data_IF_805440425616
#
_entry.id   IF_805440425616
#
_cell.length_a   1.000
_cell.length_b   1.000
_cell.length_c   1.000
_cell.angle_alpha   90.00
_cell.angle_beta   90.00
_cell.angle_gamma   90.00
#
_symmetry.space_group_name_H-M   'P 1'
#
loop_
_entity.id
_entity.type
_entity.pdbx_description
1 polymer ?
#
# COMPACT_ATOMS: atom_id res chain seq x y z
N UNK A 1 8.74 -1.50 -1.12
CA UNK A 1 9.43 -2.20 -1.72
C UNK A 1 10.41 -2.31 -0.36
N UNK A 2 11.13 -1.42 -0.33
CA UNK A 2 12.19 -1.12 1.17
C UNK A 2 11.85 -1.63 2.50
N UNK A 3 10.95 -1.60 2.96
CA UNK A 3 10.03 -1.75 4.06
C UNK A 3 10.07 -3.67 4.68
N UNK A 4 9.24 -4.18 3.48
CA UNK A 4 9.23 -5.61 3.38
C UNK A 4 10.63 -6.42 3.15
N UNK A 5 12.08 -5.68 2.65
CA UNK A 5 13.34 -6.27 2.72
C UNK A 5 13.93 -6.20 3.95
N UNK A 6 13.72 -5.14 4.59
CA UNK A 6 13.88 -4.67 6.00
C UNK A 6 13.58 -5.89 7.18
N UNK A 7 12.22 -6.47 6.76
CA UNK A 7 11.11 -7.01 7.38
C UNK A 7 11.69 -8.33 7.58
N UNK A 8 11.74 -8.77 6.50
CA UNK A 8 12.52 -9.96 5.71
C UNK A 8 14.03 -10.74 6.76
N UNK A 9 14.79 -9.75 6.22
CA UNK A 9 16.24 -9.93 7.40
C UNK A 9 15.95 -10.06 8.39
N UNK A 10 15.38 -9.35 9.36
CA UNK A 10 14.51 -9.28 10.47
C UNK A 10 14.40 -10.63 10.99
N UNK A 11 13.38 -11.48 9.96
CA UNK A 11 12.67 -13.01 10.31
C UNK A 11 13.65 -14.08 9.82
N UNK A 12 14.52 -13.81 8.80
CA UNK A 12 15.31 -14.87 8.62
C UNK A 12 16.90 -14.16 9.68
N UNK A 13 17.28 -13.33 10.23
CA UNK A 13 18.30 -13.79 10.77
C UNK A 13 17.70 -14.08 12.95
N UNK A 14 16.06 -13.73 12.73
CA UNK A 14 15.48 -14.13 14.30
C UNK A 14 15.76 -15.88 14.00
N UNK A 15 14.82 -16.60 12.68
CA UNK A 15 15.07 -17.68 12.63
C UNK A 15 16.18 -18.55 12.91
N UNK A 16 17.34 -18.19 12.35
CA UNK A 16 19.00 -18.31 11.99
C UNK A 16 19.16 -18.75 13.55
N UNK A 17 19.09 -17.74 14.20
CA UNK A 17 19.59 -16.89 15.39
C UNK A 17 19.13 -18.54 16.57
N UNK A 18 17.51 -18.55 16.12
CA UNK A 18 17.25 -19.24 17.01
C UNK A 18 17.48 -20.89 16.78
N UNK A 19 17.24 -21.47 15.74
CA UNK A 19 18.04 -22.90 14.87
C UNK A 19 19.55 -22.65 15.65
N UNK A 20 20.24 -22.13 15.52
CA UNK A 20 21.58 -22.14 16.06
C UNK A 20 22.02 -22.48 17.20
N UNK A 21 20.45 -22.02 17.96
CA UNK A 21 20.58 -22.42 19.69
C UNK A 21 19.77 -23.67 19.36
N UNK A 22 19.41 -24.40 18.97
CA UNK A 22 18.79 -25.64 19.04
C UNK A 22 17.63 -25.39 19.66
N UNK A 23 16.51 -24.58 19.50
CA UNK A 23 15.34 -23.83 20.07
C UNK A 23 13.98 -24.80 19.28
N UNK A 24 14.17 -25.16 18.34
CA UNK A 24 13.42 -25.98 17.15
C UNK A 24 13.58 -27.46 17.59
N UNK A 25 14.50 -28.06 17.99
CA UNK A 25 14.91 -29.36 18.26
C UNK A 25 13.37 -30.01 19.34
N UNK A 26 13.25 -31.37 18.49
CA UNK A 26 11.84 -32.21 19.39
C UNK A 26 10.33 -31.27 19.21
N UNK A 27 10.21 -30.04 19.00
CA UNK A 27 9.14 -29.26 18.46
C UNK A 27 8.34 -29.34 17.53
N UNK A 28 7.21 -29.24 17.66
CA UNK A 28 6.53 -28.73 16.36
C UNK A 28 6.06 -27.58 16.29
N UNK A 29 7.23 -27.42 14.94
CA UNK A 29 7.02 -25.92 14.58
C UNK A 29 5.46 -24.99 13.91
N UNK A 30 5.09 -23.77 14.79
CA UNK A 30 3.24 -23.50 14.34
C UNK A 30 3.82 -21.84 14.36
N UNK A 31 3.36 -21.32 13.45
CA UNK A 31 3.05 -19.97 12.82
C UNK A 31 1.53 -19.79 13.01
N UNK A 32 1.93 -18.31 14.25
CA UNK A 32 0.32 -17.56 14.31
C UNK A 32 0.26 -16.88 13.53
N UNK A 33 -0.77 -16.68 12.90
CA UNK A 33 -1.44 -15.68 11.51
C UNK A 33 -0.68 -16.12 9.98
N UNK A 34 -2.39 -16.41 9.18
CA UNK A 34 -1.96 -16.52 7.61
C UNK A 34 -2.00 -14.79 7.08
N UNK A 35 -0.32 -14.79 7.61
CA UNK A 35 -0.11 -13.56 7.17
C UNK A 35 1.12 -12.79 6.13
N UNK A 36 1.14 -11.92 5.44
CA UNK A 36 2.41 -12.49 4.55
C UNK A 36 3.65 -12.51 4.65
N UNK A 37 3.92 -12.11 6.22
CA UNK A 37 5.19 -12.19 6.79
C UNK A 37 5.26 -14.06 6.71
N UNK A 38 4.17 -14.63 6.87
CA UNK A 38 4.19 -16.45 7.36
C UNK A 38 4.95 -17.15 5.93
N UNK A 39 4.97 -16.41 5.07
CA UNK A 39 5.89 -17.34 3.75
C UNK A 39 7.15 -17.03 4.03
N UNK A 40 7.61 -15.64 4.74
CA UNK A 40 9.08 -15.38 4.80
C UNK A 40 9.50 -16.36 5.79
N UNK A 41 8.56 -16.77 6.71
CA UNK A 41 9.07 -17.57 8.00
C UNK A 41 9.06 -19.06 7.65
N UNK A 42 7.80 -19.15 6.50
CA UNK A 42 7.98 -20.71 6.24
C UNK A 42 9.47 -20.91 5.34
N UNK A 43 9.91 -19.97 4.22
CA UNK A 43 10.97 -19.77 3.56
C UNK A 43 12.58 -19.91 4.71
N UNK A 44 12.30 -18.98 5.72
CA UNK A 44 13.35 -19.27 6.90
C UNK A 44 13.44 -20.54 7.30
N UNK A 45 12.39 -20.94 7.42
CA UNK A 45 12.48 -22.18 8.25
C UNK A 45 12.98 -23.39 7.34
N UNK A 46 12.46 -23.22 5.97
CA UNK A 46 12.70 -24.45 4.97
C UNK A 46 14.56 -24.53 4.84
N UNK A 47 14.79 -23.36 4.52
CA UNK A 47 16.40 -23.25 4.77
C UNK A 47 17.29 -23.81 5.91
N UNK A 48 16.52 -23.79 6.87
CA UNK A 48 17.20 -24.39 8.26
C UNK A 48 16.72 -25.90 8.14
N UNK A 49 16.29 -26.42 7.40
CA UNK A 49 15.49 -27.91 7.66
C UNK A 49 14.92 -27.92 8.44
N UNK A 50 14.20 -26.91 9.01
CA UNK A 50 12.91 -27.03 10.09
C UNK A 50 10.89 -27.22 9.44
N UNK A 51 10.92 -27.87 9.62
CA UNK A 51 9.40 -28.52 9.02
C UNK A 51 8.26 -27.65 10.25
N UNK A 52 7.13 -27.20 9.10
CA UNK A 52 6.08 -26.23 9.73
C UNK A 52 5.22 -27.49 9.43
N UNK A 53 4.84 -27.56 10.95
CA UNK A 53 3.77 -28.70 11.10
C UNK A 53 2.14 -27.86 11.11
N UNK A 54 1.50 -26.97 11.59
CA UNK A 54 0.82 -26.08 11.08
C UNK A 54 0.66 -24.67 11.29
N UNK A 55 -0.68 -23.86 10.59
CA UNK A 55 -0.91 -22.63 11.02
C UNK A 55 -1.77 -22.53 11.92
N UNK A 56 -1.59 -21.60 12.94
CA UNK A 56 -2.99 -20.87 14.00
C UNK A 56 -3.62 -19.38 12.81
N UNK A 57 -5.06 -19.60 13.18
CA UNK A 57 -5.40 -18.52 12.66
C UNK A 57 -6.70 -17.83 13.70
N UNK A 58 -7.24 -16.76 13.55
CA UNK A 58 -8.24 -16.30 14.62
C UNK A 58 -9.48 -16.37 13.74
N UNK A 59 -9.41 -16.19 12.61
CA UNK A 59 -9.98 -16.00 11.21
C UNK A 59 -10.71 -17.52 11.08
N UNK A 60 -12.45 -18.11 11.81
CA UNK A 60 -13.03 -19.29 11.51
C UNK A 60 -13.08 -19.85 10.03
N UNK A 61 -12.87 -18.79 8.98
CA UNK A 61 -13.22 -19.16 7.69
C UNK A 61 -11.90 -19.80 7.25
N UNK A 62 -10.92 -19.05 7.76
CA UNK A 62 -9.36 -20.02 7.13
C UNK A 62 -9.56 -21.45 8.08
N UNK A 63 -10.12 -21.18 9.43
CA UNK A 63 -9.76 -23.02 9.54
C UNK A 63 -10.18 -24.32 9.41
N UNK A 64 -9.80 -25.25 9.37
CA UNK A 64 -10.52 -26.33 8.18
C UNK A 64 -9.65 -26.59 7.05
N UNK A 65 -8.66 -25.27 6.58
CA UNK A 65 -7.89 -25.08 5.08
C UNK A 65 -6.56 -25.57 5.25
N UNK A 66 -5.85 -25.05 4.22
CA UNK A 66 -4.68 -25.24 4.08
C UNK A 66 -4.36 -23.78 4.12
N UNK A 67 -2.85 -23.31 4.14
CA UNK A 67 -2.00 -22.28 4.46
C UNK A 67 -0.31 -22.30 3.75
N UNK A 68 -0.16 -22.18 3.03
CA UNK A 68 1.22 -22.44 2.55
C UNK A 68 1.49 -24.42 2.76
N UNK A 69 0.65 -24.83 2.27
CA UNK A 69 0.75 -26.13 2.63
C UNK A 69 0.27 -27.10 3.87
N UNK A 70 0.25 -25.96 4.60
CA UNK A 70 0.08 -26.98 6.10
C UNK A 70 -1.28 -26.33 6.42
N UNK A 71 -2.00 -27.36 6.69
CA UNK A 71 -3.02 -26.98 7.92
C UNK A 71 -3.33 -26.07 8.54
N UNK A 72 -4.67 -25.64 8.43
CA UNK A 72 -5.11 -23.96 9.40
C UNK A 72 -5.68 -24.64 10.52
N UNK A 73 -5.31 -24.22 11.93
CA UNK A 73 -6.47 -24.41 12.83
C UNK A 73 -6.73 -23.21 13.57
N UNK A 74 -7.87 -23.15 14.46
CA UNK A 74 -7.98 -21.82 16.02
C UNK A 74 -7.56 -22.76 16.49
N UNK A 75 -6.48 -21.84 17.58
CA UNK A 75 -5.79 -21.84 18.01
C UNK A 75 -6.10 -23.13 19.27
N UNK A 76 -7.75 -22.30 20.02
CA UNK A 76 -8.36 -23.24 21.12
C UNK A 76 -8.32 -24.98 20.68
N UNK A 77 -8.76 -24.94 19.46
CA UNK A 77 -9.15 -25.98 18.67
C UNK A 77 -7.71 -27.04 18.22
N UNK A 78 -6.63 -26.67 18.37
CA UNK A 78 -5.28 -26.94 17.96
C UNK A 78 -4.69 -27.03 19.51
N UNK A 79 -4.75 -26.71 20.28
CA UNK A 79 -4.43 -26.69 21.96
C UNK A 79 -5.17 -27.92 22.24
N UNK A 80 -6.27 -27.90 21.94
CA UNK A 80 -7.33 -29.42 22.58
C UNK A 80 -7.06 -30.04 21.85
N UNK A 81 -6.46 -30.68 20.80
CA UNK A 81 -6.24 -32.23 20.30
C UNK A 81 -4.65 -32.32 20.19
N UNK A 82 -3.91 -31.36 19.87
CA UNK A 82 -2.46 -32.27 20.29
C UNK A 82 -1.88 -31.33 21.61
N UNK A 83 -1.42 -32.69 22.13
CA UNK A 83 -0.63 -32.75 23.48
C UNK A 83 0.88 -32.84 22.76
N UNK A 84 2.00 -32.17 23.09
CA UNK A 84 3.30 -31.89 22.73
C UNK A 84 3.93 -30.81 22.74
N UNK A 85 5.41 -30.88 22.87
CA UNK A 85 6.18 -30.04 22.90
C UNK A 85 5.74 -29.29 21.31
N UNK A 86 5.61 -27.74 21.96
CA UNK A 86 5.54 -26.41 20.39
C UNK A 86 6.22 -25.50 20.66
N UNK A 87 6.55 -25.25 19.42
CA UNK A 87 7.38 -23.43 18.91
C UNK A 87 5.90 -22.67 18.55
N UNK A 88 5.61 -21.80 19.14
CA UNK A 88 4.60 -21.19 18.02
C UNK A 88 5.21 -20.00 17.62
N UNK A 89 5.40 -19.74 16.21
CA UNK A 89 5.68 -18.17 15.78
C UNK A 89 4.95 -17.12 15.91
N UNK A 90 5.55 -15.82 16.62
CA UNK A 90 4.26 -14.89 16.29
C UNK A 90 5.49 -13.46 15.25
N UNK A 91 4.50 -13.15 14.25
CA UNK A 91 5.05 -12.05 13.25
C UNK A 91 4.06 -11.18 12.53
N UNK A 92 3.34 -10.35 13.25
CA UNK A 92 2.37 -9.60 13.35
C UNK A 92 2.44 -8.52 14.25
N UNK A 93 1.31 -7.09 13.62
CA UNK A 93 1.10 -6.28 14.46
C UNK A 93 -0.08 -6.62 16.05
N UNK A 94 -0.08 -7.55 15.61
CA UNK A 94 -1.18 -8.28 16.90
C UNK A 94 -0.30 -9.60 17.86
N UNK A 95 0.97 -9.11 17.75
CA UNK A 95 1.87 -10.22 18.89
C UNK A 95 1.52 -10.29 20.09
N UNK A 96 1.04 -8.87 20.81
CA UNK A 96 0.74 -8.88 21.87
C UNK A 96 -0.47 -9.62 22.60
N UNK A 97 -1.32 -9.14 21.66
CA UNK A 97 -2.95 -9.66 21.91
C UNK A 97 -2.49 -11.25 21.56
N UNK A 98 -1.95 -12.16 19.96
CA UNK A 98 -1.65 -13.37 20.22
C UNK A 98 -1.13 -14.09 21.24
N UNK A 99 0.26 -13.19 21.81
CA UNK A 99 0.61 -14.08 23.02
C UNK A 99 -0.04 -14.05 24.13
N UNK A 100 -0.57 -13.39 24.36
CA UNK A 100 -1.94 -13.35 26.05
C UNK A 100 -2.96 -14.07 25.37
N UNK A 101 -3.34 -14.84 24.29
CA UNK A 101 -4.11 -15.58 23.74
C UNK A 101 -3.71 -16.85 24.04
N UNK A 102 -2.28 -17.13 23.54
CA UNK A 102 -1.64 -18.79 24.02
C UNK A 102 -1.39 -18.83 25.52
N UNK A 103 -0.79 -17.91 26.14
CA UNK A 103 -0.85 -17.89 27.25
C UNK A 103 -2.26 -18.82 28.58
N UNK A 104 -3.49 -17.65 27.94
CA UNK A 104 -4.55 -18.30 28.34
C UNK A 104 -5.27 -19.93 27.95
N UNK A 105 -4.28 -19.79 27.06
CA UNK A 105 -4.20 -21.66 25.98
C UNK A 105 -2.95 -22.26 26.86
N UNK A 106 -2.16 -21.90 27.75
CA UNK A 106 -1.60 -23.04 28.33
C UNK A 106 0.46 -22.95 27.70
N UNK A 107 0.62 -22.02 26.59
CA UNK A 107 1.83 -21.83 25.96
C UNK A 107 2.38 -20.67 26.29
N UNK A 108 2.88 -20.67 27.19
CA UNK A 108 3.92 -19.45 27.88
C UNK A 108 4.96 -19.21 26.88
N UNK A 109 5.79 -18.31 27.50
CA UNK A 109 6.85 -17.49 27.01
C UNK A 109 8.02 -18.55 26.19
N UNK A 110 8.49 -19.70 26.84
CA UNK A 110 9.44 -20.48 26.31
C UNK A 110 8.80 -21.49 24.99
N UNK A 111 7.56 -21.54 25.12
CA UNK A 111 6.91 -21.70 23.98
C UNK A 111 6.41 -21.17 23.02
N UNK A 112 7.31 -19.94 22.36
CA UNK A 112 6.70 -18.67 21.59
C UNK A 112 7.59 -18.36 21.26
N UNK A 113 8.09 -17.54 20.23
CA UNK A 113 9.17 -16.81 19.34
C UNK A 113 8.48 -15.34 18.77
N UNK A 114 8.62 -14.46 19.38
CA UNK A 114 8.09 -13.09 18.68
C UNK A 114 9.24 -12.66 18.08
N UNK A 115 8.75 -12.29 16.71
CA UNK A 115 9.48 -11.79 15.82
C UNK A 115 8.96 -10.20 16.02
N UNK A 116 10.08 -9.02 15.90
CA UNK A 116 9.30 -7.87 16.10
C UNK A 116 9.66 -7.01 14.37
N UNK A 117 8.61 -7.37 13.74
CA UNK A 117 8.41 -6.25 12.40
C UNK A 117 7.55 -5.28 12.58
N UNK A 118 8.13 -4.09 11.72
CA UNK A 118 7.68 -2.75 11.61
C UNK A 118 6.25 -2.57 12.01
N UNK A 119 4.98 -3.47 11.72
CA UNK A 119 3.95 -3.84 11.55
C UNK A 119 3.26 -3.89 13.34
N UNK A 120 4.28 -4.78 13.46
CA UNK A 120 4.05 -5.36 15.20
C UNK A 120 4.37 -3.93 15.85
N UNK A 121 5.56 -2.96 15.68
CA UNK A 121 5.74 -1.94 16.22
C UNK A 121 4.78 -0.94 16.41
N UNK A 122 3.60 -0.58 15.16
CA UNK A 122 2.87 0.00 15.12
C UNK A 122 1.52 -0.12 16.62
N UNK A 123 1.43 -1.00 17.14
CA UNK A 123 0.84 -0.93 18.29
C UNK A 123 1.68 0.01 19.64
N UNK A 124 3.29 0.04 19.19
CA UNK A 124 3.73 1.44 20.03
C UNK A 124 3.14 2.75 19.52
N UNK A 125 3.18 2.80 18.40
CA UNK A 125 2.49 4.07 17.46
C UNK A 125 1.44 4.13 18.03
N UNK A 126 0.84 4.01 18.81
CA UNK A 126 -0.64 4.13 19.05
C UNK A 126 -0.74 5.10 20.49
N UNK A 127 0.66 5.51 20.74
CA UNK A 127 0.67 6.09 22.38
C UNK A 127 0.01 7.88 22.10
N UNK A 128 -0.66 8.31 22.81
CA UNK A 128 -1.26 9.39 23.04
C UNK A 128 -0.82 10.70 22.06
N UNK A 129 0.61 10.71 22.29
CA UNK A 129 1.58 11.15 21.45
C UNK A 129 1.64 11.32 19.76
N UNK A 130 1.41 10.23 19.17
CA UNK A 130 1.25 9.35 18.22
C UNK A 130 -0.18 10.03 17.63
N UNK A 131 -1.17 9.72 18.16
CA UNK A 131 -2.40 10.17 17.94
C UNK A 131 -2.56 11.78 17.39
N UNK A 132 -1.68 12.90 18.69
CA UNK A 132 -1.54 13.83 18.62
C UNK A 132 -0.72 14.75 17.27
N UNK A 133 0.15 13.41 17.13
CA UNK A 133 1.00 13.87 15.54
C UNK A 133 0.01 13.66 14.21
N UNK A 134 -0.52 12.63 14.08
CA UNK A 134 -1.50 12.23 13.21
C UNK A 134 -2.65 13.18 12.78
N UNK A 135 -3.14 13.51 13.60
CA UNK A 135 -4.02 14.95 13.99
C UNK A 135 -3.21 16.16 13.52
N UNK A 136 -2.26 16.25 13.97
CA UNK A 136 -1.53 17.76 13.57
C UNK A 136 -1.18 17.66 12.26
N UNK A 137 -0.88 16.38 11.51
CA UNK A 137 -0.83 16.55 10.14
C UNK A 137 -1.84 16.28 9.56
N UNK A 138 -3.30 16.00 9.95
CA UNK A 138 -4.74 16.52 8.98
C UNK A 138 -5.14 17.76 9.07
N UNK A 139 -4.46 18.40 10.30
CA UNK A 139 -4.43 20.01 10.24
C UNK A 139 -4.41 20.94 9.42
N UNK A 140 -2.77 20.45 9.67
CA UNK A 140 -1.59 20.94 8.41
C UNK A 140 -2.17 21.05 7.28
N UNK A 141 -2.35 19.31 6.55
CA UNK A 141 -2.63 19.22 5.24
C UNK A 141 -4.15 19.82 4.95
N UNK A 142 -5.21 19.67 5.71
CA UNK A 142 -6.36 20.66 5.67
C UNK A 142 -6.08 22.23 5.43
N UNK A 143 -5.36 22.51 6.60
CA UNK A 143 -4.91 23.99 5.90
C UNK A 143 -4.28 24.70 4.77
N UNK A 144 -3.50 23.66 4.74
CA UNK A 144 -2.56 23.98 3.20
C UNK A 144 -3.54 23.64 2.06
N UNK A 145 -4.48 22.41 2.12
CA UNK A 145 -5.44 22.68 1.06
C UNK A 145 -6.55 24.14 1.33
N UNK A 146 -6.56 24.45 2.01
CA UNK A 146 -7.57 25.79 2.01
C UNK A 146 -6.85 26.80 1.66
N UNK A 147 -5.12 26.91 1.87
CA UNK A 147 -4.59 28.01 1.16
C UNK A 147 -4.10 27.90 -0.44
N UNK A 148 -4.23 27.05 -0.53
CA UNK A 148 -4.15 26.11 -1.91
C UNK A 148 -5.03 27.16 -3.20
N UNK A 149 -6.60 26.40 -2.57
CA UNK A 149 -7.83 26.94 -3.02
C UNK A 149 -8.14 28.33 -2.71
N UNK A 150 -7.31 29.11 -2.10
CA UNK A 150 -8.11 30.36 -1.37
C UNK A 150 -9.14 31.51 -2.28
N UNK A 151 -8.06 31.85 -3.20
CA UNK A 151 -8.62 32.55 -4.84
C UNK A 151 -9.12 31.84 -5.44
N UNK A 152 -9.66 30.25 -5.42
CA UNK A 152 -10.61 29.95 -6.17
C UNK A 152 -11.83 29.51 -6.18
N UNK A 153 -12.62 29.31 -7.04
CA UNK A 153 -14.58 29.40 -7.29
C UNK A 153 -14.45 28.04 -6.03
N UNK A 154 -16.02 28.41 -5.31
CA UNK A 154 -15.81 27.26 -4.10
C UNK A 154 -16.62 26.15 -4.94
N UNK A 155 -16.99 25.78 -6.18
CA UNK A 155 -16.88 24.21 -6.84
C UNK A 155 -15.44 23.85 -7.06
N UNK A 156 -14.54 24.52 -6.75
CA UNK A 156 -12.91 23.81 -7.70
C UNK A 156 -12.39 22.62 -7.06
N UNK A 157 -11.91 21.88 -7.83
CA UNK A 157 -11.48 20.86 -7.95
C UNK A 157 -9.81 20.98 -7.76
N UNK A 158 -8.75 19.28 -6.92
CA UNK A 158 -7.75 19.23 -7.12
C UNK A 158 -7.62 17.80 -7.29
N UNK A 159 -6.87 17.65 -8.44
CA UNK A 159 -6.59 16.18 -8.57
C UNK A 159 -5.05 16.12 -8.83
N UNK A 160 -4.74 15.37 -7.15
CA UNK A 160 -3.82 15.04 -6.73
C UNK A 160 -2.65 13.49 -7.43
N UNK A 161 -1.62 14.30 -7.64
CA UNK A 161 -0.91 12.88 -8.94
C UNK A 161 0.51 13.22 -7.38
N UNK A 162 0.31 11.49 -6.69
CA UNK A 162 1.54 11.92 -5.45
C UNK A 162 2.82 11.12 -6.31
N UNK A 163 2.25 10.57 -7.90
CA UNK A 163 3.62 9.55 -8.27
C UNK A 163 4.83 10.87 -8.73
N UNK A 164 5.90 10.55 -8.33
CA UNK A 164 7.23 11.24 -9.22
C UNK A 164 7.18 11.25 -10.67
N UNK A 165 6.60 9.87 -10.98
CA UNK A 165 6.98 9.57 -12.42
C UNK A 165 6.26 10.15 -13.60
N UNK A 166 6.82 10.55 -14.75
CA UNK A 166 6.22 10.91 -15.63
C UNK A 166 4.79 9.69 -16.24
N UNK A 167 5.07 8.41 -16.50
CA UNK A 167 4.15 7.75 -16.74
C UNK A 167 2.80 7.36 -15.64
N UNK A 168 2.76 7.63 -14.46
CA UNK A 168 1.69 7.87 -13.64
C UNK A 168 0.81 9.08 -14.01
N UNK A 169 1.24 10.37 -13.99
CA UNK A 169 0.71 11.85 -14.93
C UNK A 169 0.13 11.26 -16.47
N UNK A 170 0.80 10.97 -17.14
CA UNK A 170 0.58 10.68 -18.45
C UNK A 170 -0.42 9.87 -18.25
N UNK A 171 -0.45 8.53 -18.07
CA UNK A 171 -1.80 8.01 -17.62
C UNK A 171 -2.80 8.83 -17.06
N UNK A 172 -2.80 9.38 -16.20
CA UNK A 172 -3.82 10.14 -15.59
C UNK A 172 -4.67 10.97 -16.65
N UNK A 173 -3.69 11.82 -17.46
CA UNK A 173 -3.88 12.86 -17.90
C UNK A 173 -4.92 12.21 -19.80
N UNK A 174 -4.45 10.98 -19.72
CA UNK A 174 -5.42 10.31 -21.00
C UNK A 174 -6.56 10.39 -20.58
N UNK A 175 -7.20 9.92 -19.48
CA UNK A 175 -8.42 9.97 -19.00
C UNK A 175 -9.40 11.10 -18.41
N UNK A 176 -8.63 12.43 -18.09
CA UNK A 176 -8.84 12.78 -17.18
C UNK A 176 -9.81 14.20 -17.52
N UNK A 177 -9.57 14.56 -19.14
CA UNK A 177 -11.33 15.34 -19.97
C UNK A 177 -12.08 14.08 -20.02
N UNK A 178 -11.84 13.16 -20.12
CA UNK A 178 -13.60 12.16 -20.02
C UNK A 178 -14.02 12.09 -18.71
N UNK A 179 -13.82 12.42 -17.83
CA UNK A 179 -13.58 12.34 -16.19
C UNK A 179 -14.52 13.45 -16.28
N UNK A 180 -13.89 14.31 -16.09
CA UNK A 180 -14.23 15.84 -15.86
C UNK A 180 -15.67 16.05 -16.91
N UNK A 181 -15.81 15.70 -17.82
CA UNK A 181 -17.22 15.49 -18.64
C UNK A 181 -18.00 15.24 -18.10
N UNK A 182 -18.00 13.40 -17.50
CA UNK A 182 -18.96 12.73 -16.71
C UNK A 182 -19.63 13.72 -15.87
N UNK A 183 -18.43 14.30 -14.98
CA UNK A 183 -18.78 14.78 -13.55
C UNK A 183 -19.00 15.92 -13.67
N UNK A 184 -19.20 16.53 -14.87
CA UNK A 184 -19.44 18.43 -14.96
C UNK A 184 -18.35 19.09 -14.41
N UNK A 185 -16.86 19.07 -14.09
CA UNK A 185 -15.74 19.74 -13.53
C UNK A 185 -15.22 20.79 -14.72
N UNK A 186 -15.66 21.99 -14.56
CA UNK A 186 -15.26 22.62 -15.30
C UNK A 186 -13.82 23.51 -14.42
N UNK A 187 -13.88 24.01 -13.01
CA UNK A 187 -12.82 24.35 -12.35
C UNK A 187 -11.85 23.24 -11.35
N UNK A 188 -10.75 23.56 -11.95
CA UNK A 188 -9.76 22.28 -11.62
C UNK A 188 -8.48 23.06 -11.66
N UNK A 189 -7.40 22.07 -10.71
CA UNK A 189 -6.11 21.93 -10.74
C UNK A 189 -5.62 20.79 -10.56
N UNK A 190 -4.27 20.38 -11.62
CA UNK A 190 -3.48 19.40 -11.32
C UNK A 190 -2.81 19.17 -10.57
N UNK A 191 -2.06 18.67 -9.63
CA UNK A 191 -1.05 19.26 -7.96
C UNK A 191 -0.15 17.78 -8.62
N UNK A 192 0.77 18.13 -8.56
CA UNK A 192 1.92 17.40 -8.92
C UNK A 192 3.16 17.38 -8.23
N UNK A 193 4.06 16.36 -7.40
CA UNK A 193 5.39 16.98 -6.87
C UNK A 193 6.86 17.15 -7.74
N UNK A 194 7.03 16.61 -8.84
CA UNK A 194 8.23 16.83 -10.00
C UNK A 194 7.68 18.03 -10.95
N UNK A 195 8.62 18.59 -11.30
CA UNK A 195 8.71 19.09 -12.72
C UNK A 195 8.56 18.54 -13.80
N UNK A 196 8.97 17.81 -13.75
CA UNK A 196 9.00 16.33 -15.00
C UNK A 196 7.35 16.24 -14.87
N UNK A 197 6.56 15.81 -14.14
CA UNK A 197 5.25 15.78 -13.96
C UNK A 197 4.43 17.10 -14.85
N UNK A 198 4.66 18.10 -14.02
CA UNK A 198 4.11 18.99 -14.67
C UNK A 198 4.12 19.18 -16.17
N UNK A 199 5.47 19.56 -16.66
CA UNK A 199 6.14 19.21 -18.23
C UNK A 199 4.92 18.20 -18.96
N UNK A 200 4.28 17.64 -18.40
CA UNK A 200 4.01 15.99 -18.85
C UNK A 200 2.56 16.55 -18.83
N UNK A 201 1.48 16.97 -17.67
CA UNK A 201 0.68 17.59 -17.89
C UNK A 201 0.31 18.80 -18.83
N UNK A 202 1.22 19.86 -19.25
CA UNK A 202 0.76 20.40 -20.13
C UNK A 202 0.78 20.28 -21.90
N UNK A 203 1.48 19.17 -21.57
CA UNK A 203 1.39 18.69 -22.92
C UNK A 203 0.14 17.75 -23.59
N UNK A 204 -0.46 18.05 -22.51
CA UNK A 204 -2.52 17.71 -22.34
C UNK A 204 -3.46 18.66 -22.53
N UNK A 205 -3.06 19.94 -22.69
CA UNK A 205 -3.11 21.61 -22.67
C UNK A 205 -3.73 21.57 -21.07
N UNK A 206 -3.52 20.86 -19.88
CA UNK A 206 -3.96 21.25 -18.45
C UNK A 206 -3.37 22.69 -18.17
N UNK A 207 -4.20 23.37 -18.39
CA UNK A 207 -3.45 25.16 -18.44
C UNK A 207 -3.55 25.30 -16.43
N UNK A 208 -3.95 24.69 -15.36
CA UNK A 208 -3.39 25.26 -13.98
C UNK A 208 -2.95 23.88 -13.33
N UNK A 209 -1.49 23.66 -13.49
CA UNK A 209 -1.22 23.22 -12.64
C UNK A 209 -0.23 23.45 -11.55
N UNK A 210 -0.41 22.56 -10.33
CA UNK A 210 0.10 23.57 -8.99
C UNK A 210 1.14 22.38 -9.13
N UNK A 211 2.39 22.83 -8.51
CA UNK A 211 3.36 22.16 -8.01
C UNK A 211 3.67 22.28 -6.06
N UNK A 212 3.77 21.77 -5.28
CA UNK A 212 4.02 21.15 -4.00
C UNK A 212 4.76 20.13 -3.79
N UNK A 213 5.25 20.75 -2.20
CA UNK A 213 6.55 19.08 -1.87
C UNK A 213 5.39 17.94 -1.57
N UNK A 214 6.23 17.06 -1.81
CA UNK A 214 5.76 15.41 -1.19
C UNK A 214 5.32 15.78 0.26
N UNK A 215 5.54 16.64 1.27
CA UNK A 215 5.15 16.52 2.67
C UNK A 215 3.75 17.12 2.31
N UNK A 216 3.39 18.49 1.91
CA UNK A 216 2.33 19.44 1.60
C UNK A 216 1.49 18.41 1.10
N UNK A 217 1.83 17.83 -0.13
CA UNK A 217 0.80 16.54 -0.60
C UNK A 217 0.64 15.45 -0.22
N UNK A 218 1.22 14.90 0.74
CA UNK A 218 1.19 13.69 1.78
C UNK A 218 0.23 13.90 2.91
N UNK A 219 0.34 15.09 3.21
CA UNK A 219 -0.40 15.90 4.15
C UNK A 219 -2.55 16.24 3.46
N UNK A 220 -2.45 16.33 2.42
CA UNK A 220 -3.32 16.70 1.77
C UNK A 220 -4.11 15.34 1.78
N UNK A 221 -3.22 14.43 1.01
CA UNK A 221 -4.36 13.37 1.34
C UNK A 221 -4.64 12.57 2.65
N UNK A 222 -3.83 12.93 3.13
CA UNK A 222 -4.22 12.36 5.08
C UNK A 222 -5.33 13.32 5.71
N UNK A 223 -5.43 14.46 5.14
CA UNK A 223 -6.50 15.31 5.71
C UNK A 223 -7.94 14.87 4.84
N UNK A 224 -7.37 14.72 3.00
CA UNK A 224 -8.72 14.24 2.69
C UNK A 224 -9.44 12.65 2.99
N UNK A 225 -8.49 12.26 3.77
CA UNK A 225 -8.88 10.40 3.74
C UNK A 225 -9.49 10.73 5.41
N UNK A 226 -9.51 11.78 6.32
CA UNK A 226 -10.26 12.00 7.44
C UNK A 226 -11.48 13.06 7.59
N UNK A 227 -11.39 14.01 6.14
CA UNK A 227 -12.64 14.77 6.29
C UNK A 227 -13.41 14.03 4.54
N UNK A 228 -13.01 13.59 3.95
CA UNK A 228 -13.78 13.05 2.98
C UNK A 228 -13.95 13.99 1.68
N UNK A 229 -14.39 13.73 0.42
CA UNK A 229 -14.57 14.66 -0.60
C UNK A 229 -15.45 15.50 -0.39
N UNK A 230 -16.55 15.61 0.26
CA UNK A 230 -17.53 16.11 0.89
C UNK A 230 -17.15 17.73 1.10
N UNK A 231 -16.22 17.44 2.08
CA UNK A 231 -15.55 18.63 2.69
C UNK A 231 -14.09 19.33 1.91
N UNK A 232 -13.28 18.59 1.72
CA UNK A 232 -12.33 18.42 0.45
C UNK A 232 -12.63 17.95 -0.61
N UNK A 233 -12.66 18.97 -1.84
CA UNK A 233 -13.14 18.53 -3.43
C UNK A 233 -11.30 17.65 -4.35
N UNK A 234 -11.05 17.27 -3.66
CA UNK A 234 -10.11 16.28 -3.74
C UNK A 234 -9.76 15.14 -4.42
N UNK A 235 -9.86 14.92 -5.97
CA UNK A 235 -9.57 13.84 -6.03
C UNK A 235 -8.38 13.25 -6.43
N UNK A 236 -7.90 11.69 -5.99
CA UNK A 236 -6.76 11.73 -6.06
C UNK A 236 -6.65 10.51 -7.01
N UNK A 237 -5.35 11.25 -8.12
CA UNK A 237 -5.09 9.96 -9.20
C UNK A 237 -3.94 8.62 -8.36
N UNK A 238 -4.83 8.00 -7.69
CA UNK A 238 -4.33 6.70 -7.26
C UNK A 238 -4.70 5.50 -7.75
N UNK A 239 -4.04 4.61 -8.25
CA UNK A 239 -4.34 3.10 -8.93
C UNK A 239 -4.72 1.94 -7.91
N UNK A 240 -4.02 2.56 -6.92
CA UNK A 240 -3.81 1.65 -5.42
C UNK A 240 -5.16 2.49 -4.92
N UNK A 241 -5.77 1.61 -3.85
CA UNK A 241 -7.15 2.27 -2.67
C UNK A 241 -5.69 2.79 -1.65
N UNK A 242 -5.62 3.58 -1.64
CA UNK A 242 -4.97 4.53 -0.64
C UNK A 242 -5.13 3.82 0.97
N UNK A 243 -6.63 3.55 0.92
CA UNK A 243 -6.66 3.10 2.55
C UNK A 243 -6.20 1.77 2.58
N UNK A 244 -6.67 0.86 1.54
CA UNK A 244 -6.41 -0.74 1.46
C UNK A 244 -4.84 -1.13 0.66
N UNK A 245 -4.65 0.02 0.42
CA UNK A 245 -2.95 -0.84 -0.26
C UNK A 245 -3.21 -1.43 -1.57
N UNK A 246 -5.20 -1.56 -1.94
CA UNK A 246 -5.27 -2.44 -2.60
C UNK A 246 -5.73 -1.95 -3.82
N UNK A 247 -5.56 -2.38 -5.07
CA UNK A 247 -6.05 -2.08 -6.59
C UNK A 247 -7.64 -3.39 -6.65
N UNK A 248 -8.55 -2.75 -6.79
CA UNK A 248 -9.56 -3.65 -6.76
C UNK A 248 -9.80 -4.32 -7.94
N UNK A 249 -9.72 -3.47 -8.46
CA UNK A 249 -9.84 -4.24 -10.18
C UNK A 249 -9.10 -5.27 -10.50
N UNK A 250 -7.32 -4.82 -10.59
CA UNK A 250 -6.07 -5.94 -10.90
C UNK A 250 -6.60 -6.94 -9.56
N UNK A 251 -7.01 -7.51 -8.51
CA UNK A 251 -7.31 -8.75 -8.06
C UNK A 251 -8.86 -9.15 -8.18
N UNK A 252 -9.33 -9.04 -9.02
CA UNK A 252 -10.39 -9.69 -10.11
C UNK A 252 -10.17 -10.10 -11.19
N UNK A 253 -9.11 -9.04 -11.71
CA UNK A 253 -8.46 -9.64 -13.29
C UNK A 253 -6.38 -9.32 -13.40
N UNK A 254 -6.02 -10.64 -12.65
CA UNK A 254 -4.70 -10.79 -12.71
C UNK A 254 -4.22 -10.33 -14.21
N UNK A 255 -4.59 -10.17 -14.99
CA UNK A 255 -4.02 -9.91 -16.25
C UNK A 255 -4.10 -8.44 -16.66
N UNK A 256 -4.61 -7.66 -16.15
CA UNK A 256 -4.72 -6.24 -15.85
C UNK A 256 -3.44 -5.06 -16.19
N UNK A 257 -3.58 -4.34 -17.45
CA UNK A 257 -2.64 -3.28 -17.81
C UNK A 257 -2.21 -2.47 -16.75
N UNK A 258 -1.82 -2.01 -17.23
CA UNK A 258 -1.43 -0.23 -16.51
C UNK A 258 -2.30 0.85 -16.61
N UNK A 259 -2.27 0.53 -17.98
CA UNK A 259 -3.75 1.76 -18.38
C UNK A 259 -4.89 1.29 -18.22
N UNK A 260 -5.28 0.06 -17.52
CA UNK A 260 -6.79 -0.31 -17.20
C UNK A 260 -6.86 0.05 -15.59
N UNK A 261 -5.86 -0.40 -14.79
CA UNK A 261 -5.89 0.51 -13.34
C UNK A 261 -6.25 2.04 -13.73
N UNK A 262 -5.80 3.07 -14.51
CA UNK A 262 -6.00 4.45 -14.30
C UNK A 262 -7.66 4.31 -14.85
N UNK A 263 -7.59 3.75 -15.78
CA UNK A 263 -9.51 3.73 -16.41
C UNK A 263 -10.43 3.29 -15.46
N UNK A 264 -10.26 2.51 -14.84
CA UNK A 264 -11.49 1.44 -14.07
C UNK A 264 -10.97 2.05 -12.30
N UNK A 265 -9.49 2.09 -11.85
CA UNK A 265 -9.97 2.22 -10.12
C UNK A 265 -9.72 3.49 -10.26
N UNK A 266 -8.57 4.69 -10.80
CA UNK A 266 -8.73 5.82 -10.91
C UNK A 266 -10.07 6.73 -10.90
N UNK A 267 -10.44 6.25 -12.33
CA UNK A 267 -11.12 7.12 -12.90
C UNK A 267 -12.80 6.66 -13.14
N UNK A 268 -13.03 5.01 -12.43
CA UNK A 268 -14.50 4.58 -13.04
C UNK A 268 -14.74 4.44 -14.26
N UNK A 269 -14.29 4.73 -15.26
CA UNK A 269 -14.55 5.34 -16.48
C UNK A 269 -15.08 3.40 -17.30
N UNK A 270 -15.79 3.58 -18.68
CA UNK A 270 -15.96 2.02 -18.95
C UNK A 270 -14.72 2.51 -20.10
N UNK A 271 -14.63 1.40 -21.26
CA UNK A 271 -13.27 0.73 -22.03
C UNK A 271 -14.17 1.83 -23.21
N UNK A 272 -15.03 2.24 -23.60
CA UNK A 272 -15.32 3.04 -24.24
C UNK A 272 -14.92 4.48 -24.93
N UNK A 273 -14.44 5.17 -23.44
CA UNK A 273 -14.48 6.50 -23.25
C UNK A 273 -12.90 7.09 -24.56
N UNK A 274 -13.24 7.78 -24.94
CA UNK A 274 -12.49 8.20 -25.93
C UNK A 274 -10.29 8.57 -25.06
N UNK A 275 -9.65 8.13 -25.50
CA UNK A 275 -8.43 8.64 -24.63
C UNK A 275 -7.88 9.61 -25.01
N UNK A 276 -7.75 10.84 -24.73
CA UNK A 276 -6.59 12.17 -24.75
C UNK A 276 -5.59 11.80 -25.04
N UNK A 277 -5.02 11.95 -26.73
CA UNK A 277 -3.03 11.81 -27.03
C UNK A 277 -2.86 13.17 -26.89
N UNK A 278 -1.32 12.85 -26.71
CA UNK A 278 -0.33 14.16 -27.08
C UNK A 278 -0.48 13.80 -28.29
N UNK A 279 -0.33 15.85 -28.94
CA UNK A 279 -0.03 15.87 -30.14
C UNK A 279 1.07 15.97 -30.17
N UNK A 280 2.09 15.66 -30.69
CA UNK A 280 3.93 16.23 -30.64
C UNK A 280 4.30 17.42 -31.76
N UNK A 281 4.00 18.50 -31.84
CA UNK A 281 4.38 19.43 -32.82
C UNK A 281 5.85 19.05 -33.70
N UNK A 282 5.62 17.95 -34.50
CA UNK A 282 6.87 17.14 -35.40
C UNK A 282 7.48 18.66 -36.04
N UNK A 283 6.45 19.92 -35.93
CA UNK A 283 7.48 21.29 -36.47
C UNK A 283 8.29 21.57 -35.20
N UNK A 284 8.34 21.33 -34.36
CA UNK A 284 8.88 22.24 -33.25
C UNK A 284 10.72 22.14 -33.59
N UNK A 285 11.25 23.46 -33.28
CA UNK A 285 12.83 22.84 -33.72
C UNK A 285 13.73 22.41 -32.84
N UNK A 286 13.27 21.46 -31.56
CA UNK A 286 13.23 20.75 -30.65
C UNK A 286 13.24 19.29 -31.47
N UNK A 287 12.11 19.24 -32.10
CA UNK A 287 11.82 17.47 -32.54
C UNK A 287 12.46 17.53 -33.48
N UNK A 288 12.82 18.49 -34.37
CA UNK A 288 13.51 18.69 -35.64
C UNK A 288 15.03 18.55 -35.26
N UNK A 289 15.79 19.26 -34.41
CA UNK A 289 17.24 19.09 -34.21
C UNK A 289 17.16 17.41 -33.60
N UNK A 290 16.33 16.78 -32.72
CA UNK A 290 16.51 15.78 -32.15
C UNK A 290 16.21 14.88 -33.48
N UNK A 291 15.34 14.25 -34.70
CA UNK A 291 15.40 13.77 -35.40
C UNK A 291 16.40 13.64 -36.01
N UNK A 292 17.07 14.83 -36.38
CA UNK A 292 18.45 14.75 -36.89
C UNK A 292 19.48 14.03 -36.33
N UNK A 293 20.02 14.64 -34.94
CA UNK A 293 20.93 14.32 -34.53
C UNK A 293 20.68 12.55 -33.93
N UNK A 294 19.51 12.07 -33.71
CA UNK A 294 19.17 10.77 -34.25
C UNK A 294 19.12 9.43 -35.25
N UNK A 295 19.47 10.68 -36.34
CA UNK A 295 19.05 9.74 -37.92
C UNK A 295 17.73 9.41 -38.21
N UNK A 296 16.81 9.62 -37.28
CA UNK A 296 15.12 9.08 -37.46
C UNK A 296 14.38 9.68 -38.72
N UNK A 297 14.08 9.22 -39.73
CA UNK A 297 13.10 9.46 -40.61
C UNK A 297 11.55 9.29 -40.23
#
# INVERSE_FOLDING_TARGET
MIAQEEDRKVIWNAVAREAGKGRFEGKQVLIFGCTPYARDIREALQEQGIPLAAMLDNNPQKAGGTCLGVPVYLPERYFERHSGDVLVILCSRYNREMAAQLEELGCGSESRMDIPVKESRRGEEDSLENLQAKFRQVEEGYRFYLDLIADDPADFWIFLCPYPGTGDIYMACMYLDAYLEREGIRNYAVVVTAESCRKTAMLFGINDIRKVSQDELTGMLKAWEFFGTRKMRIKPLLYWGWRTKRCLYADEHPQITFNEMFLYDVFDLTPEVRRKRITVDRESRYAQELFEELELK
#
